data_IF_115265716770
#
_entry.id   IF_115265716770
#
_cell.length_a   1.000
_cell.length_b   1.000
_cell.length_c   1.000
_cell.angle_alpha   90.00
_cell.angle_beta   90.00
_cell.angle_gamma   90.00
#
_symmetry.space_group_name_H-M   'P 1'
#
loop_
_entity.id
_entity.type
_entity.pdbx_description
1 polymer ?
#
# COMPACT_ATOMS: atom_id res chain seq x y z
N UNK A 1 -11.33 7.62 24.79
CA UNK A 1 -12.33 8.66 25.52
C UNK A 1 -12.17 8.29 27.11
N UNK A 2 -12.23 7.35 27.49
CA UNK A 2 -12.21 6.98 29.03
C UNK A 2 -10.98 7.40 30.13
N UNK A 3 -9.67 7.29 29.10
CA UNK A 3 -8.41 7.58 29.45
C UNK A 3 -8.45 8.56 29.01
N UNK A 4 -9.13 9.49 28.67
CA UNK A 4 -8.80 11.40 27.82
C UNK A 4 -8.20 11.44 26.44
N UNK A 5 -8.15 10.41 25.64
CA UNK A 5 -7.90 10.18 24.00
C UNK A 5 -8.91 10.85 23.41
N UNK A 6 -9.07 12.08 22.37
CA UNK A 6 -9.65 12.38 22.05
C UNK A 6 -9.52 11.62 20.70
N UNK A 7 -11.41 11.67 19.80
CA UNK A 7 -11.80 10.97 18.83
C UNK A 7 -10.68 11.45 17.57
N UNK A 8 -9.81 12.47 17.34
CA UNK A 8 -9.10 12.55 16.31
C UNK A 8 -7.71 11.99 16.73
N UNK A 9 -7.37 11.58 17.87
CA UNK A 9 -6.27 10.34 18.12
C UNK A 9 -6.61 8.98 17.63
N UNK A 10 -7.79 8.57 17.98
CA UNK A 10 -7.99 7.33 17.29
C UNK A 10 -8.38 7.52 15.84
N UNK A 11 -8.62 8.46 15.40
CA UNK A 11 -8.88 7.88 13.51
C UNK A 11 -7.33 8.19 12.96
N UNK A 12 -6.50 9.22 13.88
CA UNK A 12 -5.39 9.32 13.26
C UNK A 12 -4.36 7.81 13.06
N UNK A 13 -4.59 7.49 14.67
CA UNK A 13 -3.90 5.98 15.12
C UNK A 13 -4.28 4.89 13.79
N UNK A 14 -5.39 4.85 13.73
CA UNK A 14 -5.96 4.29 12.51
C UNK A 14 -5.49 4.25 11.15
N UNK A 15 -5.21 5.80 10.49
CA UNK A 15 -4.94 5.84 9.37
C UNK A 15 -3.73 5.54 9.38
N UNK A 16 -2.52 5.75 10.54
CA UNK A 16 -1.34 5.87 10.33
C UNK A 16 -0.79 3.85 10.28
N UNK A 17 -1.80 3.41 10.98
CA UNK A 17 -2.10 1.91 10.99
C UNK A 17 -2.29 1.26 9.46
N UNK A 18 -3.58 1.52 8.86
CA UNK A 18 -3.28 1.12 7.58
C UNK A 18 -2.59 1.76 6.85
N UNK A 19 -1.84 3.58 6.31
CA UNK A 19 -0.66 3.56 5.79
C UNK A 19 0.47 3.21 6.03
N UNK A 20 0.96 2.76 7.08
CA UNK A 20 2.16 1.65 7.29
C UNK A 20 1.56 0.08 7.31
N UNK A 21 0.72 -0.17 6.72
CA UNK A 21 0.49 -2.08 6.38
C UNK A 21 0.51 -1.92 5.02
N UNK A 22 0.35 -0.56 4.01
CA UNK A 22 0.16 -0.35 2.68
C UNK A 22 1.53 -0.48 2.23
N UNK A 23 2.42 0.36 3.23
CA UNK A 23 3.90 0.82 2.95
C UNK A 23 4.75 -0.16 2.70
N UNK A 24 4.33 -1.21 4.13
CA UNK A 24 4.87 -2.38 4.00
C UNK A 24 4.74 -3.44 2.91
N UNK A 25 3.28 -3.70 2.67
CA UNK A 25 3.21 -4.19 1.18
C UNK A 25 3.88 -4.09 -0.05
N UNK A 26 3.85 -2.71 0.23
CA UNK A 26 4.36 -2.14 -1.31
C UNK A 26 5.80 -1.89 -1.49
N UNK A 27 6.52 -2.09 -0.46
CA UNK A 27 7.83 -2.52 0.01
C UNK A 27 8.22 -4.04 -0.57
N UNK A 28 6.87 -5.22 -0.04
CA UNK A 28 7.41 -6.15 -0.53
C UNK A 28 7.14 -6.32 -2.27
N UNK A 29 5.83 -6.16 -2.55
CA UNK A 29 5.59 -5.73 -4.18
C UNK A 29 6.87 -5.24 -4.77
N UNK A 30 7.40 -4.40 -4.48
CA UNK A 30 8.35 -3.97 -5.08
C UNK A 30 9.79 -4.24 -5.19
N UNK A 31 9.74 -4.89 -4.46
CA UNK A 31 10.85 -6.18 -4.42
C UNK A 31 10.91 -8.02 -4.96
N UNK A 32 9.35 -7.85 -5.07
CA UNK A 32 9.16 -8.93 -6.14
C UNK A 32 8.61 -8.52 -7.38
N UNK A 33 8.49 -7.76 -7.46
CA UNK A 33 8.86 -6.76 -8.97
C UNK A 33 10.21 -7.18 -9.98
N UNK A 34 11.18 -6.49 -8.83
CA UNK A 34 12.26 -6.53 -9.09
C UNK A 34 12.89 -7.85 -9.35
N UNK A 35 12.63 -8.70 -8.36
CA UNK A 35 12.79 -9.97 -8.35
C UNK A 35 12.84 -10.93 -9.75
N UNK A 36 11.46 -10.41 -10.43
CA UNK A 36 10.55 -10.24 -11.02
C UNK A 36 11.03 -10.28 -12.92
N UNK A 37 11.40 -8.98 -12.36
CA UNK A 37 12.23 -8.10 -13.60
C UNK A 37 13.50 -8.76 -13.81
N UNK A 38 14.58 -9.08 -12.72
CA UNK A 38 15.42 -10.23 -13.05
C UNK A 38 15.58 -11.05 -13.81
N UNK A 39 14.60 -12.10 -13.05
CA UNK A 39 14.29 -13.45 -13.74
C UNK A 39 13.76 -13.25 -15.21
N UNK A 40 13.33 -12.52 -15.67
CA UNK A 40 13.22 -12.10 -16.92
C UNK A 40 14.14 -11.73 -17.79
N UNK A 41 14.96 -11.33 -17.34
CA UNK A 41 16.42 -10.97 -18.33
C UNK A 41 17.52 -11.94 -18.55
N UNK A 42 17.42 -12.74 -16.97
CA UNK A 42 17.89 -14.15 -17.47
C UNK A 42 17.31 -15.12 -19.00
N UNK A 43 16.61 -15.26 -19.38
CA UNK A 43 15.78 -15.53 -20.67
C UNK A 43 16.24 -15.04 -21.60
N UNK A 44 16.62 -15.58 -22.15
CA UNK A 44 17.20 -15.47 -23.98
C UNK A 44 16.29 -15.01 -24.97
N UNK A 45 15.42 -13.94 -24.41
CA UNK A 45 14.48 -13.24 -25.49
C UNK A 45 15.11 -13.30 -26.77
N UNK A 46 15.40 -14.36 -27.45
CA UNK A 46 15.75 -14.94 -29.29
C UNK A 46 14.79 -15.37 -29.58
N UNK A 47 14.38 -14.44 -30.56
CA UNK A 47 13.36 -14.60 -31.41
C UNK A 47 13.06 -13.11 -31.97
N UNK A 48 13.07 -13.84 -33.50
CA UNK A 48 12.36 -12.68 -34.50
C UNK A 48 11.36 -11.88 -34.06
N UNK A 49 10.56 -12.22 -33.38
CA UNK A 49 9.63 -11.34 -32.86
C UNK A 49 10.38 -9.97 -31.61
N UNK A 50 11.42 -10.87 -31.32
CA UNK A 50 12.05 -9.06 -30.57
C UNK A 50 12.56 -7.98 -31.07
N UNK A 51 13.12 -8.48 -32.40
CA UNK A 51 13.57 -7.63 -33.50
C UNK A 51 13.03 -7.08 -33.72
N UNK A 52 12.23 -6.86 -34.10
CA UNK A 52 11.03 -5.87 -34.38
C UNK A 52 10.38 -5.00 -33.66
N UNK A 53 9.99 -5.40 -32.24
CA UNK A 53 9.56 -4.78 -31.08
C UNK A 53 10.48 -3.93 -29.99
N UNK A 54 11.56 -4.23 -30.60
CA UNK A 54 13.11 -3.56 -29.77
C UNK A 54 13.01 -4.05 -28.92
N UNK A 55 14.25 -4.55 -28.12
CA UNK A 55 14.17 -5.33 -26.97
C UNK A 55 13.58 -4.62 -25.74
N UNK A 56 12.37 -4.98 -25.17
CA UNK A 56 11.58 -4.46 -24.14
C UNK A 56 13.10 -4.75 -22.93
N UNK A 57 13.54 -3.33 -22.49
CA UNK A 57 14.53 -3.50 -21.64
C UNK A 57 13.39 -3.34 -20.21
N UNK A 58 13.16 -4.19 -19.29
CA UNK A 58 12.43 -3.90 -18.20
C UNK A 58 13.05 -2.86 -17.52
N UNK A 59 12.67 -1.85 -17.73
CA UNK A 59 13.02 -0.68 -16.82
C UNK A 59 11.84 0.09 -15.71
N UNK A 60 12.11 0.49 -14.34
CA UNK A 60 11.36 0.80 -13.72
C UNK A 60 11.36 2.05 -13.78
N UNK A 61 10.73 3.33 -14.83
CA UNK A 61 10.35 4.53 -14.93
C UNK A 61 10.01 5.27 -13.28
N UNK A 62 10.49 6.58 -13.26
CA UNK A 62 10.21 7.11 -12.75
C UNK A 62 8.51 7.66 -12.09
N UNK A 63 8.10 8.17 -13.80
CA UNK A 63 6.67 7.95 -13.98
C UNK A 63 6.10 6.49 -12.67
N UNK A 64 5.94 5.21 -13.52
CA UNK A 64 5.63 4.41 -13.07
C UNK A 64 5.50 4.34 -11.25
N UNK A 65 6.97 4.65 -10.69
CA UNK A 65 7.26 4.83 -9.40
C UNK A 65 6.02 6.02 -8.36
N UNK A 66 6.17 7.11 -9.21
CA UNK A 66 5.03 7.90 -8.79
C UNK A 66 3.89 7.61 -8.44
N UNK A 67 3.14 6.71 -9.96
CA UNK A 67 1.89 6.50 -10.10
C UNK A 67 1.88 5.16 -8.58
N UNK A 68 2.55 3.96 -8.88
CA UNK A 68 2.44 3.50 -7.45
C UNK A 68 2.44 3.95 -6.29
N UNK A 69 2.96 5.28 -6.14
CA UNK A 69 2.81 5.73 -4.52
C UNK A 69 1.84 6.13 -4.63
N UNK A 70 1.16 7.02 -5.67
CA UNK A 70 -0.24 7.60 -5.27
C UNK A 70 -1.28 6.23 -5.27
N UNK A 71 -1.24 5.56 -5.94
CA UNK A 71 -2.08 4.93 -5.62
C UNK A 71 -1.90 4.11 -4.33
N UNK A 72 -0.99 3.48 -3.71
CA UNK A 72 -1.00 3.03 -2.48
C UNK A 72 -1.27 4.30 -1.36
N UNK A 73 -1.21 5.30 -1.68
CA UNK A 73 -1.25 6.60 -0.73
C UNK A 73 -2.74 6.30 -0.15
N UNK A 74 -3.38 6.31 -1.62
CA UNK A 74 -4.71 6.67 -1.85
C UNK A 74 -5.22 5.25 -1.33
N UNK A 75 -5.06 3.96 -1.48
CA UNK A 75 -5.61 2.50 -1.16
C UNK A 75 -5.61 2.67 0.65
N UNK A 76 -4.69 2.87 0.56
CA UNK A 76 -4.65 2.84 2.39
C UNK A 76 -5.03 3.79 3.11
N UNK A 77 -4.78 5.62 2.92
CA UNK A 77 -6.04 5.89 3.20
C UNK A 77 -7.52 5.93 2.91
N UNK A 78 -7.77 5.09 2.13
CA UNK A 78 -9.32 4.90 1.78
C UNK A 78 -9.46 3.81 2.84
N UNK A 79 -8.57 3.01 2.85
CA UNK A 79 -8.87 1.99 3.39
C UNK A 79 -8.66 1.88 5.31
N UNK A 80 -8.01 2.66 5.56
CA UNK A 80 -7.95 3.34 6.78
C UNK A 80 -9.05 3.84 7.37
N UNK A 81 -9.07 5.24 6.51
CA UNK A 81 -10.70 5.71 6.88
C UNK A 81 -12.30 5.26 7.31
N UNK A 82 -12.72 4.12 6.74
CA UNK A 82 -13.60 3.91 7.19
C UNK A 82 -13.62 2.94 8.51
N UNK A 83 -12.72 2.25 8.68
CA UNK A 83 -12.66 1.77 10.37
C UNK A 83 -12.25 2.72 11.37
N UNK A 84 -11.05 3.77 10.78
CA UNK A 84 -10.86 4.88 12.16
C UNK A 84 -12.46 5.78 12.03
N UNK A 85 -13.18 5.86 11.21
CA UNK A 85 -14.48 6.74 11.48
C UNK A 85 -15.67 5.80 12.14
N UNK A 86 -15.48 4.48 12.15
CA UNK A 86 -16.05 3.98 12.98
C UNK A 86 -15.72 3.41 14.43
N UNK A 87 -14.83 3.62 14.82
CA UNK A 87 -13.91 3.63 16.19
C UNK A 87 -14.02 4.54 16.77
N UNK A 88 -13.91 5.39 16.13
CA UNK A 88 -14.01 7.03 16.99
C UNK A 88 -15.21 7.10 16.89
N UNK A 89 -16.20 6.92 16.68
CA UNK A 89 -17.66 6.62 17.39
C UNK A 89 -18.80 5.65 18.27
N UNK A 90 -17.95 5.00 18.47
CA UNK A 90 -17.91 4.05 19.63
C UNK A 90 -17.98 4.63 21.32
N UNK A 91 -18.91 4.45 21.71
CA UNK A 91 -19.18 4.89 23.12
C UNK A 91 -18.15 4.00 24.07
N UNK A 92 -17.27 4.46 24.77
CA UNK A 92 -16.50 3.97 25.62
C UNK A 92 -17.39 3.53 26.64
N UNK A 93 -18.55 3.95 26.95
CA UNK A 93 -19.40 3.67 28.31
C UNK A 93 -20.21 1.95 27.91
N UNK A 94 -20.51 2.01 27.13
CA UNK A 94 -21.03 0.59 25.56
C UNK A 94 -19.54 -0.28 25.59
N UNK A 95 -18.74 0.65 25.29
CA UNK A 95 -17.29 -0.62 25.26
C UNK A 95 -16.81 -1.48 26.51
N UNK A 96 -17.00 -1.15 27.47
CA UNK A 96 -16.85 -1.43 28.86
C UNK A 96 -18.05 -2.68 29.65
N UNK A 97 -19.37 -2.19 28.81
CA UNK A 97 -20.29 -3.26 29.34
C UNK A 97 -20.59 -4.49 28.45
N UNK A 98 -19.52 -4.38 27.70
CA UNK A 98 -19.66 -5.99 26.87
C UNK A 98 -17.78 -6.39 27.10
N UNK A 99 -16.99 -5.63 28.11
CA UNK A 99 -16.15 -6.62 28.00
C UNK A 99 -16.68 -7.11 30.04
#
# INVERSE_FOLDING_TARGET
>A
MALGATKKHIVSHYILESLVATAIGGIIGMIMTLIFVFLLRLIPMKGEFFAVIGKPEPVLSFLVLTIVIVVLGITGFIAGLFPALKAAKVDPAEALVYE
#
